data_IF_574033821995
#
_entry.id   IF_574033821995
#
_cell.length_a   1.000
_cell.length_b   1.000
_cell.length_c   1.000
_cell.angle_alpha   90.00
_cell.angle_beta   90.00
_cell.angle_gamma   90.00
#
_symmetry.space_group_name_H-M   'P 1'
#
loop_
_entity.id
_entity.type
_entity.pdbx_description
1 polymer ?
#
# COMPACT_ATOMS: atom_id res chain seq x y z
N UNK A 1 5.20 -1.10 47.15
CA UNK A 1 4.07 -0.58 46.20
C UNK A 1 4.92 -0.48 45.22
N UNK A 2 5.42 -1.03 44.26
CA UNK A 2 6.07 -1.86 43.21
C UNK A 2 5.99 -3.60 43.22
N UNK A 3 6.17 -4.19 44.04
CA UNK A 3 5.89 -5.89 44.40
C UNK A 3 4.48 -6.58 43.98
N UNK A 4 3.68 -5.31 44.70
CA UNK A 4 1.76 -5.60 44.72
C UNK A 4 1.72 -5.87 42.95
N UNK A 5 1.89 -5.21 42.06
CA UNK A 5 1.84 -4.80 40.73
C UNK A 5 2.20 -6.12 40.00
N UNK A 6 3.32 -6.78 40.12
CA UNK A 6 3.82 -7.67 39.48
C UNK A 6 3.18 -9.06 39.32
N UNK A 7 2.62 -9.18 40.64
CA UNK A 7 1.66 -10.76 40.72
C UNK A 7 0.28 -10.53 40.86
N UNK A 8 -0.26 -9.24 40.24
CA UNK A 8 -1.87 -9.50 39.76
C UNK A 8 -1.54 -10.12 38.15
N UNK A 9 0.01 -9.08 37.67
CA UNK A 9 -0.52 -9.48 36.06
C UNK A 9 -0.17 -11.07 35.09
N UNK A 10 0.36 -11.91 36.30
CA UNK A 10 0.84 -13.31 36.48
C UNK A 10 -0.35 -14.40 36.47
N UNK A 11 -1.80 -13.61 36.87
CA UNK A 11 -2.89 -14.19 37.04
C UNK A 11 -4.14 -14.63 35.80
N UNK A 12 -4.27 -13.80 35.01
CA UNK A 12 -5.49 -13.36 34.21
C UNK A 12 -4.80 -13.39 32.39
N UNK A 13 -3.58 -14.23 32.48
CA UNK A 13 -3.70 -15.21 30.82
C UNK A 13 -4.88 -16.42 30.70
N UNK A 14 -6.06 -16.63 30.40
CA UNK A 14 -6.48 -18.17 30.34
C UNK A 14 -5.71 -19.18 29.26
N UNK A 15 -5.49 -19.74 29.45
CA UNK A 15 -4.53 -21.00 28.75
C UNK A 15 -5.76 -21.82 27.71
N UNK A 16 -6.04 -21.53 26.64
CA UNK A 16 -6.89 -21.87 25.64
C UNK A 16 -6.45 -23.61 25.49
N UNK A 17 -7.38 -24.27 26.36
CA UNK A 17 -7.13 -25.45 26.06
C UNK A 17 -8.22 -25.69 25.00
N UNK A 18 -7.39 -26.44 24.26
CA UNK A 18 -8.70 -27.57 22.80
C UNK A 18 -9.57 -28.66 23.21
N UNK A 19 -10.06 -29.08 22.31
CA UNK A 19 -11.57 -29.32 22.77
C UNK A 19 -11.61 -30.90 23.18
N UNK A 20 -10.15 -31.35 22.63
CA UNK A 20 -9.58 -33.11 22.96
C UNK A 20 -8.63 -33.30 24.20
N UNK A 21 -8.40 -33.49 24.99
CA UNK A 21 -7.49 -34.12 25.99
C UNK A 21 -7.57 -35.02 25.68
N UNK A 22 -6.61 -35.96 25.10
CA UNK A 22 -6.38 -37.59 24.92
C UNK A 22 -5.75 -37.94 26.37
N UNK A 23 -6.27 -38.63 26.67
CA UNK A 23 -6.34 -39.21 28.58
C UNK A 23 -4.81 -39.45 29.16
N UNK A 24 -3.93 -39.34 27.93
CA UNK A 24 -3.05 -39.80 28.24
C UNK A 24 -1.79 -38.82 27.47
N UNK A 25 -1.13 -37.81 28.40
CA UNK A 25 -0.43 -36.78 27.48
C UNK A 25 1.20 -37.24 27.54
N UNK A 26 1.82 -36.98 26.25
CA UNK A 26 3.11 -37.36 26.13
C UNK A 26 3.84 -37.53 27.38
N UNK A 27 3.44 -36.79 28.11
CA UNK A 27 4.91 -36.40 29.46
C UNK A 27 4.35 -37.38 30.06
N UNK A 28 3.20 -38.24 30.65
CA UNK A 28 2.97 -39.58 31.41
C UNK A 28 3.64 -40.37 30.47
N UNK A 29 3.28 -40.63 29.01
CA UNK A 29 4.69 -41.50 28.68
C UNK A 29 6.20 -42.02 28.74
N UNK A 30 6.76 -40.15 28.72
CA UNK A 30 7.86 -40.20 28.84
C UNK A 30 8.54 -40.56 30.37
N UNK A 31 7.62 -39.91 31.53
CA UNK A 31 7.90 -40.11 32.95
C UNK A 31 7.98 -41.85 32.94
N UNK A 32 6.81 -42.60 32.46
CA UNK A 32 6.69 -44.13 32.33
C UNK A 32 8.26 -44.80 31.90
N UNK A 33 8.30 -43.69 30.41
CA UNK A 33 9.93 -44.28 29.48
C UNK A 33 11.05 -44.20 30.92
N UNK A 34 11.09 -43.22 31.08
CA UNK A 34 12.28 -42.27 31.85
C UNK A 34 12.30 -43.25 33.60
N UNK A 35 11.30 -43.64 34.27
CA UNK A 35 11.50 -44.60 35.57
C UNK A 35 11.47 -46.05 34.67
N UNK A 36 11.11 -46.44 34.03
CA UNK A 36 11.32 -47.97 33.29
C UNK A 36 13.19 -47.95 32.58
N UNK A 37 13.77 -47.08 32.63
CA UNK A 37 14.88 -46.43 32.04
C UNK A 37 15.98 -46.46 33.33
N UNK A 38 15.33 -45.88 34.23
CA UNK A 38 16.17 -45.90 35.67
C UNK A 38 15.76 -47.26 36.16
N UNK A 39 14.87 -47.79 36.18
CA UNK A 39 14.64 -49.43 36.15
C UNK A 39 15.73 -50.24 35.86
N UNK A 40 15.91 -50.20 34.75
CA UNK A 40 16.59 -50.68 34.18
C UNK A 40 18.74 -50.40 33.85
N UNK A 41 19.04 -49.22 34.51
CA UNK A 41 20.01 -48.69 35.07
C UNK A 41 20.33 -49.50 36.16
N UNK A 42 19.47 -48.98 37.12
CA UNK A 42 19.99 -49.77 38.63
C UNK A 42 19.56 -51.27 38.42
N UNK A 43 19.19 -51.60 37.93
CA UNK A 43 19.06 -53.45 37.62
C UNK A 43 20.54 -53.56 36.97
N UNK A 44 20.52 -52.58 35.98
CA UNK A 44 22.24 -53.13 35.30
C UNK A 44 23.34 -53.02 36.25
N UNK A 45 23.35 -51.68 37.48
CA UNK A 45 23.83 -51.23 38.58
C UNK A 45 24.01 -52.18 39.64
N UNK A 46 22.59 -52.64 40.30
CA UNK A 46 22.38 -53.45 40.85
C UNK A 46 23.38 -55.05 40.63
N UNK A 47 23.19 -55.34 39.32
CA UNK A 47 23.73 -56.88 38.80
C UNK A 47 25.40 -56.52 39.20
N UNK A 48 26.07 -55.33 39.34
CA UNK A 48 27.07 -55.15 39.46
C UNK A 48 27.42 -54.54 41.33
N UNK A 49 26.64 -54.95 41.66
CA UNK A 49 26.95 -55.00 43.18
C UNK A 49 26.34 -56.02 44.02
N UNK A 50 26.60 -57.49 43.60
CA UNK A 50 26.94 -58.60 43.83
C UNK A 50 27.80 -58.34 44.45
N UNK A 51 28.44 -59.45 45.35
CA UNK A 51 30.04 -58.89 45.78
C UNK A 51 30.73 -60.26 44.93
N UNK A 52 32.06 -59.75 44.64
CA UNK A 52 32.66 -60.82 44.07
C UNK A 52 33.12 -62.25 45.46
N UNK A 53 32.07 -63.04 44.99
CA UNK A 53 32.26 -64.36 45.41
C UNK A 53 32.76 -64.95 44.29
N UNK A 54 34.01 -65.40 44.26
CA UNK A 54 34.85 -66.05 43.86
C UNK A 54 34.17 -67.16 42.93
N UNK A 55 33.98 -66.88 41.68
CA UNK A 55 33.56 -68.01 41.13
C UNK A 55 34.78 -69.13 40.82
N UNK A 56 35.00 -69.71 41.69
CA UNK A 56 36.05 -71.13 41.43
C UNK A 56 35.92 -71.21 40.25
N UNK A 57 37.14 -71.41 39.23
CA UNK A 57 37.17 -72.18 38.18
C UNK A 57 36.68 -73.76 38.31
N UNK A 58 35.60 -73.95 38.13
CA UNK A 58 35.41 -75.29 38.18
C UNK A 58 36.11 -75.96 36.83
N UNK A 59 36.95 -76.87 37.06
CA UNK A 59 37.66 -77.19 36.05
C UNK A 59 37.20 -77.96 34.95
N UNK A 60 36.74 -77.35 33.39
CA UNK A 60 35.91 -78.12 32.59
C UNK A 60 36.04 -79.54 32.25
N UNK A 61 34.84 -80.32 32.85
CA UNK A 61 34.80 -81.82 33.06
C UNK A 61 35.04 -82.22 31.71
N UNK A 62 34.54 -81.71 30.59
CA UNK A 62 34.30 -82.26 29.35
C UNK A 62 35.13 -81.15 28.29
N UNK A 63 35.99 -81.94 27.44
CA UNK A 63 36.63 -81.17 25.75
C UNK A 63 35.77 -80.60 25.05
N UNK A 64 34.48 -80.86 25.51
CA UNK A 64 33.62 -79.84 24.71
C UNK A 64 33.23 -78.81 24.81
N UNK A 65 32.91 -78.56 26.18
CA UNK A 65 32.91 -77.08 26.95
C UNK A 65 33.89 -76.19 27.09
N UNK A 66 35.55 -76.64 27.00
CA UNK A 66 36.48 -76.23 26.00
C UNK A 66 36.39 -75.41 25.12
N UNK A 67 35.84 -76.26 24.10
CA UNK A 67 35.88 -75.81 22.42
C UNK A 67 34.46 -74.78 22.36
N UNK A 68 33.43 -74.94 23.67
CA UNK A 68 32.18 -74.04 23.58
C UNK A 68 32.97 -72.40 23.76
N UNK A 69 33.56 -72.30 25.07
CA UNK A 69 34.02 -71.26 25.59
C UNK A 69 35.07 -70.37 25.07
N UNK A 70 35.73 -71.24 24.20
CA UNK A 70 36.84 -70.91 22.77
C UNK A 70 35.94 -69.92 21.88
N UNK A 71 35.00 -70.72 21.63
CA UNK A 71 34.30 -70.15 20.09
C UNK A 71 33.10 -68.70 20.44
N UNK A 72 32.83 -69.30 21.86
CA UNK A 72 31.78 -68.18 22.42
C UNK A 72 32.75 -66.93 22.56
N UNK A 73 33.56 -67.08 23.25
CA UNK A 73 35.16 -66.06 23.63
C UNK A 73 35.68 -65.32 22.01
N UNK A 74 35.45 -66.19 21.21
CA UNK A 74 36.01 -65.76 19.91
C UNK A 74 34.74 -65.09 19.37
N UNK A 75 33.42 -65.24 19.06
CA UNK A 75 32.17 -64.70 18.93
C UNK A 75 32.26 -63.50 19.46
N UNK A 76 32.18 -63.26 20.93
CA UNK A 76 32.22 -61.95 21.31
C UNK A 76 33.31 -61.19 21.27
N UNK A 77 34.64 -61.32 21.06
CA UNK A 77 35.44 -60.47 20.48
C UNK A 77 35.47 -60.06 18.96
N UNK A 78 34.65 -60.96 17.96
CA UNK A 78 34.30 -60.76 16.58
C UNK A 78 33.20 -59.28 16.49
N UNK A 79 32.24 -59.90 17.53
CA UNK A 79 30.69 -59.00 18.05
C UNK A 79 31.28 -57.49 18.56
N UNK A 80 32.23 -57.44 19.49
CA UNK A 80 33.00 -56.19 19.77
C UNK A 80 33.72 -55.19 18.73
N UNK A 81 34.19 -56.19 17.57
CA UNK A 81 35.31 -55.75 16.89
C UNK A 81 34.53 -54.83 15.70
N UNK A 82 32.97 -55.78 15.49
CA UNK A 82 32.23 -55.07 14.52
C UNK A 82 31.32 -54.01 15.32
N UNK A 83 31.20 -54.28 16.85
CA UNK A 83 30.82 -52.69 17.40
C UNK A 83 31.31 -51.50 17.28
N UNK A 84 32.83 -51.83 17.43
CA UNK A 84 33.52 -50.87 17.35
C UNK A 84 33.58 -50.33 15.48
N UNK A 85 33.77 -50.93 14.92
CA UNK A 85 33.93 -50.78 13.39
C UNK A 85 32.69 -49.74 12.90
N UNK A 86 31.67 -50.68 13.30
CA UNK A 86 30.52 -49.45 12.94
C UNK A 86 30.10 -48.59 13.73
N UNK A 87 31.01 -48.07 14.86
CA UNK A 87 30.95 -47.07 15.79
C UNK A 87 32.10 -46.34 15.48
N UNK A 88 33.30 -46.11 14.62
CA UNK A 88 33.93 -45.88 13.64
C UNK A 88 32.96 -45.27 12.61
N UNK A 89 32.78 -45.91 11.95
CA UNK A 89 31.69 -45.42 10.82
C UNK A 89 30.71 -44.28 10.91
N UNK A 90 29.88 -44.66 12.40
CA UNK A 90 29.16 -43.65 12.44
C UNK A 90 29.94 -42.37 12.73
N UNK A 91 30.47 -42.62 13.72
CA UNK A 91 31.44 -41.14 13.89
C UNK A 91 32.12 -40.69 12.61
N UNK A 92 32.68 -41.53 11.75
CA UNK A 92 32.82 -40.76 10.67
C UNK A 92 31.56 -40.11 9.47
N UNK A 93 30.75 -41.13 9.64
CA UNK A 93 29.34 -40.35 8.89
C UNK A 93 29.15 -39.17 9.57
N UNK A 94 28.99 -38.59 10.91
CA UNK A 94 28.57 -37.68 12.21
C UNK A 94 29.39 -36.30 11.67
N UNK A 95 30.46 -37.07 11.29
CA UNK A 95 31.79 -35.82 11.24
C UNK A 95 31.68 -35.19 9.53
N UNK A 96 31.40 -36.43 8.66
CA UNK A 96 31.46 -35.94 7.46
C UNK A 96 29.62 -35.12 6.80
N UNK A 97 28.66 -35.59 7.75
CA UNK A 97 27.36 -34.33 8.08
C UNK A 97 27.62 -33.76 8.96
N UNK A 98 28.67 -33.79 9.73
CA UNK A 98 28.67 -32.01 10.51
C UNK A 98 30.04 -31.08 9.59
N UNK A 99 30.34 -31.49 8.91
CA UNK A 99 31.29 -30.59 7.67
C UNK A 99 30.46 -30.15 7.01
N UNK A 100 29.32 -31.01 5.99
CA UNK A 100 28.45 -30.91 5.00
C UNK A 100 27.64 -29.26 5.79
N UNK A 101 27.00 -29.68 7.09
CA UNK A 101 25.88 -29.03 7.36
C UNK A 101 26.95 -27.55 8.19
N UNK A 102 27.91 -27.45 8.49
CA UNK A 102 28.98 -26.60 8.84
C UNK A 102 28.81 -25.73 7.53
N UNK A 103 28.93 -26.11 6.36
CA UNK A 103 28.95 -25.92 4.78
C UNK A 103 27.69 -25.33 4.72
N UNK A 104 26.45 -25.63 5.50
CA UNK A 104 25.32 -25.40 5.25
C UNK A 104 25.26 -23.64 5.06
N UNK A 105 25.32 -22.92 3.57
CA UNK A 105 25.29 -22.02 2.68
C UNK A 105 24.50 -20.79 3.93
N UNK A 106 25.46 -20.19 4.59
CA UNK A 106 25.05 -18.63 5.03
C UNK A 106 24.57 -18.02 3.52
N UNK A 107 22.91 -17.67 3.76
CA UNK A 107 22.85 -16.77 2.81
C UNK A 107 23.15 -15.67 2.85
N UNK A 108 23.69 -14.82 2.14
CA UNK A 108 23.82 -13.45 1.65
C UNK A 108 22.41 -12.79 2.54
N UNK A 109 22.68 -11.88 3.41
CA UNK A 109 22.05 -11.09 3.97
C UNK A 109 22.10 -9.55 3.57
N UNK A 110 23.27 -9.25 3.04
CA UNK A 110 23.42 -7.75 2.51
C UNK A 110 23.97 -7.53 1.38
N UNK A 111 23.60 -6.75 0.77
CA UNK A 111 24.48 -6.54 -1.06
C UNK A 111 26.35 -6.68 -0.91
N UNK A 112 26.51 -6.35 0.08
CA UNK A 112 27.93 -6.70 -0.14
C UNK A 112 28.48 -7.73 0.15
N UNK A 113 27.46 -8.75 1.08
CA UNK A 113 27.55 -10.25 1.35
C UNK A 113 27.67 -10.92 -0.12
N UNK A 114 26.54 -10.33 -0.89
CA UNK A 114 26.48 -11.34 -2.43
C UNK A 114 27.50 -11.23 -3.35
N UNK A 115 28.14 -10.05 -3.32
CA UNK A 115 29.48 -10.58 -3.84
C UNK A 115 30.64 -11.06 -3.56
N UNK A 116 30.55 -11.48 -2.30
CA UNK A 116 31.36 -11.89 -1.86
C UNK A 116 31.22 -13.94 -1.74
N UNK A 117 29.88 -13.76 -2.00
CA UNK A 117 29.05 -15.38 -1.74
C UNK A 117 29.46 -15.65 -3.70
N UNK A 118 28.64 -14.53 -4.29
CA UNK A 118 28.83 -14.72 -5.81
C UNK A 118 30.35 -15.22 -6.30
N UNK A 119 30.91 -14.76 -5.59
CA UNK A 119 32.68 -15.35 -6.04
C UNK A 119 33.04 -16.89 -5.91
N UNK A 120 32.23 -17.18 -3.87
CA UNK A 120 32.17 -18.74 -3.71
C UNK A 120 31.63 -19.64 -4.46
N UNK A 121 30.31 -19.17 -4.76
CA UNK A 121 29.16 -19.77 -5.23
C UNK A 121 29.27 -19.27 -7.20
N UNK A 122 30.01 -19.04 -8.03
CA UNK A 122 30.15 -18.81 -9.22
C UNK A 122 28.67 -19.09 -9.80
N UNK A 123 28.37 -20.33 -10.07
CA UNK A 123 27.47 -21.06 -10.91
C UNK A 123 26.34 -20.87 -10.44
N UNK A 124 26.06 -20.79 -9.28
CA UNK A 124 24.44 -20.52 -8.19
C UNK A 124 24.43 -19.17 -8.52
N UNK A 125 25.40 -18.45 -8.55
CA UNK A 125 25.06 -16.76 -8.44
C UNK A 125 24.87 -16.45 -10.04
N UNK A 126 25.34 -17.15 -11.07
CA UNK A 126 24.92 -16.47 -12.41
C UNK A 126 23.67 -16.76 -12.71
N UNK A 127 23.32 -18.56 -12.33
CA UNK A 127 21.59 -18.54 -12.29
C UNK A 127 20.33 -17.68 -11.51
N UNK A 128 20.92 -17.21 -10.45
CA UNK A 128 20.14 -16.45 -9.66
C UNK A 128 20.30 -15.27 -10.73
N UNK A 129 21.41 -14.68 -10.84
CA UNK A 129 21.30 -13.46 -11.96
C UNK A 129 20.45 -13.43 -13.31
N UNK A 130 20.78 -14.53 -13.97
CA UNK A 130 19.66 -14.86 -15.19
C UNK A 130 18.28 -14.76 -14.88
N UNK A 131 17.58 -15.81 -13.73
CA UNK A 131 16.39 -15.77 -13.43
C UNK A 131 16.36 -14.22 -13.30
N UNK A 132 16.98 -14.03 -12.00
CA UNK A 132 17.02 -11.94 -11.60
C UNK A 132 16.61 -11.23 -13.09
N UNK A 133 17.45 -11.42 -14.11
CA UNK A 133 17.31 -10.48 -15.42
C UNK A 133 16.13 -11.16 -15.96
N UNK A 134 15.53 -12.20 -15.86
CA UNK A 134 14.64 -12.86 -16.69
C UNK A 134 12.87 -12.33 -16.28
N UNK A 135 13.02 -12.27 -14.53
CA UNK A 135 11.71 -11.70 -13.67
C UNK A 135 11.83 -9.96 -14.08
N UNK A 136 13.17 -9.50 -14.16
CA UNK A 136 13.43 -8.03 -14.16
C UNK A 136 12.31 -7.86 -15.22
N UNK A 137 12.88 -8.55 -16.39
CA UNK A 137 12.37 -8.21 -17.66
C UNK A 137 10.85 -8.26 -17.70
N UNK A 138 10.60 -9.29 -17.49
CA UNK A 138 8.96 -9.46 -17.03
C UNK A 138 8.17 -8.60 -16.69
N UNK A 139 8.41 -8.11 -15.19
CA UNK A 139 8.31 -6.99 -14.73
C UNK A 139 7.83 -6.18 -15.40
N UNK A 140 9.27 -5.66 -16.03
CA UNK A 140 9.48 -4.20 -17.03
C UNK A 140 8.09 -4.48 -18.25
N UNK A 141 8.10 -5.80 -18.83
CA UNK A 141 6.94 -5.49 -20.11
C UNK A 141 5.55 -5.67 -19.50
N UNK A 142 5.00 -6.22 -18.32
CA UNK A 142 4.05 -6.16 -17.50
C UNK A 142 3.58 -4.46 -17.17
N UNK A 143 4.96 -4.08 -16.28
CA UNK A 143 4.86 -2.09 -16.12
C UNK A 143 4.57 -1.45 -17.80
N UNK A 144 5.52 -1.93 -18.89
CA UNK A 144 5.12 -1.23 -20.34
C UNK A 144 3.37 -1.70 -20.55
N UNK A 145 3.37 -2.70 -20.37
CA UNK A 145 1.28 -3.09 -20.97
C UNK A 145 1.06 -2.16 -20.32
N UNK A 146 0.86 -2.03 -18.68
CA UNK A 146 -0.35 -1.23 -17.84
C UNK A 146 -0.03 0.50 -17.68
N UNK A 147 1.27 0.73 -18.43
CA UNK A 147 1.63 2.23 -18.79
C UNK A 147 0.88 2.67 -19.93
N UNK A 148 0.84 1.65 -21.09
CA UNK A 148 0.39 2.23 -22.28
C UNK A 148 -1.13 1.74 -22.51
N UNK A 149 -1.66 0.50 -21.54
CA UNK A 149 -3.44 0.80 -20.90
C UNK A 149 -4.09 1.94 -20.51
N UNK A 150 -3.14 2.73 -19.23
CA UNK A 150 -3.10 3.80 -18.85
C UNK A 150 -3.03 5.12 -19.56
N UNK A 151 -2.28 5.10 -20.55
CA UNK A 151 -1.86 5.63 -21.39
C UNK A 151 -3.53 6.20 -22.09
N UNK A 152 -3.45 4.78 -23.04
CA UNK A 152 -4.92 4.82 -23.89
C UNK A 152 -5.94 5.35 -23.05
N UNK A 153 -6.09 4.72 -21.60
CA UNK A 153 -7.13 5.33 -21.29
C UNK A 153 -7.24 6.61 -20.88
N UNK A 154 -6.52 7.08 -20.39
CA UNK A 154 -6.14 8.53 -20.28
C UNK A 154 -6.10 9.74 -21.66
N UNK A 155 -5.81 9.07 -22.89
CA UNK A 155 -6.77 9.38 -23.80
C UNK A 155 -7.75 9.84 -24.37
N UNK A 156 -8.27 8.31 -23.92
CA UNK A 156 -9.66 8.05 -24.38
C UNK A 156 -11.04 8.90 -23.20
N UNK A 157 -10.49 8.68 -21.91
CA UNK A 157 -11.07 9.94 -21.31
C UNK A 157 -10.86 11.38 -21.29
N UNK A 158 -9.71 11.72 -21.79
CA UNK A 158 -9.80 13.16 -22.02
C UNK A 158 -10.72 13.48 -23.60
N UNK A 159 -10.59 12.61 -24.16
CA UNK A 159 -10.93 12.72 -25.72
C UNK A 159 -12.97 12.70 -25.38
N UNK A 160 -13.33 12.04 -23.81
CA UNK A 160 -14.70 11.13 -24.04
C UNK A 160 -15.10 12.67 -23.50
N UNK A 161 -14.19 13.41 -22.20
CA UNK A 161 -14.69 14.36 -21.33
C UNK A 161 -14.79 16.02 -22.43
N UNK A 162 -13.91 16.01 -23.19
CA UNK A 162 -13.79 17.29 -24.50
C UNK A 162 -15.47 17.05 -25.10
N UNK A 163 -15.71 16.17 -25.60
CA UNK A 163 -16.69 15.58 -26.74
C UNK A 163 -18.03 16.19 -25.58
N UNK A 164 -17.97 15.62 -24.31
CA UNK A 164 -19.21 16.19 -23.25
C UNK A 164 -18.74 17.57 -22.76
N UNK A 165 -17.98 18.18 -22.82
CA UNK A 165 -17.80 19.67 -23.22
C UNK A 165 -18.44 20.22 -23.84
N UNK A 166 -17.87 19.76 -25.21
CA UNK A 166 -18.33 20.02 -26.75
C UNK A 166 -19.68 20.47 -26.45
N UNK A 167 -20.38 18.88 -26.06
CA UNK A 167 -22.00 18.86 -26.36
C UNK A 167 -22.67 19.84 -25.50
N UNK A 168 -22.20 19.91 -24.39
CA UNK A 168 -22.66 20.95 -23.52
C UNK A 168 -22.69 22.27 -24.19
N UNK A 169 -21.85 23.19 -25.08
CA UNK A 169 -21.99 23.97 -25.51
C UNK A 169 -22.54 24.09 -26.53
N UNK A 170 -22.26 23.27 -27.57
CA UNK A 170 -23.26 23.57 -28.89
C UNK A 170 -24.29 22.01 -28.82
N UNK A 171 -25.50 21.70 -27.83
CA UNK A 171 -26.47 20.32 -27.80
C UNK A 171 -26.86 20.08 -29.41
N UNK A 172 -26.36 20.98 -30.79
CA UNK A 172 -26.53 21.05 -31.78
C UNK A 172 -25.39 20.20 -32.86
N UNK A 173 -24.59 19.83 -31.92
CA UNK A 173 -23.37 19.53 -32.49
C UNK A 173 -23.42 18.01 -33.09
N UNK A 174 -23.96 17.13 -32.73
CA UNK A 174 -24.38 15.51 -32.95
C UNK A 174 -25.11 15.57 -34.51
N UNK A 175 -25.97 17.10 -35.02
CA UNK A 175 -26.54 17.25 -36.14
C UNK A 175 -25.67 17.81 -37.15
N UNK A 176 -24.72 19.11 -36.59
CA UNK A 176 -23.69 19.45 -37.00
C UNK A 176 -22.65 18.78 -38.00
N UNK A 177 -22.14 17.89 -37.12
CA UNK A 177 -21.09 16.61 -37.24
C UNK A 177 -21.29 15.46 -38.29
N UNK A 178 -22.78 15.40 -38.29
CA UNK A 178 -23.07 14.32 -39.42
C UNK A 178 -23.55 14.96 -40.66
N UNK A 179 -23.69 16.28 -40.59
CA UNK A 179 -23.72 17.25 -42.05
C UNK A 179 -22.86 17.24 -43.12
N UNK A 180 -22.61 17.03 -44.34
CA UNK A 180 -21.73 16.93 -45.40
C UNK A 180 -21.14 18.44 -45.28
N UNK A 181 -22.53 19.27 -45.21
CA UNK A 181 -21.86 20.86 -45.52
C UNK A 181 -20.76 21.24 -44.79
N UNK A 182 -21.09 20.97 -43.11
CA UNK A 182 -20.09 21.08 -42.03
C UNK A 182 -18.63 20.51 -42.48
N UNK A 183 -18.28 18.80 -43.34
CA UNK A 183 -17.47 18.45 -43.98
C UNK A 183 -16.27 19.25 -44.95
N UNK A 184 -17.45 19.93 -45.92
CA UNK A 184 -16.73 20.66 -46.78
C UNK A 184 -16.56 22.00 -46.23
N UNK A 185 -17.14 22.78 -45.10
CA UNK A 185 -16.78 24.18 -44.81
C UNK A 185 -15.85 23.75 -44.09
N UNK A 186 -15.55 22.61 -43.09
CA UNK A 186 -13.90 22.77 -42.37
C UNK A 186 -12.83 22.44 -43.66
N UNK A 187 -13.06 21.72 -44.47
CA UNK A 187 -12.02 21.41 -45.37
C UNK A 187 -11.34 22.72 -46.32
N UNK A 188 -12.32 24.07 -46.19
CA UNK A 188 -12.17 25.22 -46.88
C UNK A 188 -11.34 26.18 -46.14
N UNK A 189 -11.76 25.81 -44.71
CA UNK A 189 -10.72 26.22 -43.89
C UNK A 189 -9.36 26.67 -43.56
N UNK A 190 -8.69 27.23 -43.03
CA UNK A 190 -7.20 27.42 -42.38
C UNK A 190 -7.19 26.47 -41.44
N UNK A 191 -6.07 26.07 -41.83
CA UNK A 191 -5.31 24.75 -40.71
C UNK A 191 -5.16 24.88 -39.41
N UNK A 192 -5.53 25.96 -39.10
CA UNK A 192 -5.94 26.11 -37.37
C UNK A 192 -7.06 25.69 -37.21
N UNK A 193 -8.14 26.00 -37.91
CA UNK A 193 -9.62 25.51 -37.53
C UNK A 193 -9.74 24.27 -37.59
N UNK A 194 -9.34 23.45 -38.91
CA UNK A 194 -9.06 22.23 -39.13
C UNK A 194 -8.25 21.49 -38.03
N UNK A 195 -7.53 21.60 -37.63
CA UNK A 195 -6.43 21.33 -36.23
C UNK A 195 -7.54 21.03 -35.09
N UNK A 196 -8.15 22.28 -35.21
CA UNK A 196 -9.48 22.31 -33.79
C UNK A 196 -10.09 21.04 -33.73
N UNK A 197 -10.99 20.81 -35.22
CA UNK A 197 -11.85 20.27 -35.10
C UNK A 197 -11.84 18.70 -35.41
N UNK A 198 -10.26 18.28 -36.75
CA UNK A 198 -10.26 16.86 -36.45
C UNK A 198 -8.68 16.48 -35.33
N UNK A 199 -7.72 17.07 -35.60
CA UNK A 199 -5.87 16.79 -34.86
C UNK A 199 -6.33 16.78 -33.37
N UNK A 200 -7.03 17.96 -32.61
CA UNK A 200 -7.08 18.64 -31.25
C UNK A 200 -8.51 17.70 -30.74
N UNK A 201 -8.40 16.37 -30.36
CA UNK A 201 -9.95 15.71 -29.80
C UNK A 201 -9.26 16.57 -28.13
N UNK A 202 -8.77 17.11 -27.54
CA UNK A 202 -8.78 17.36 -25.70
C UNK A 202 -9.14 18.33 -25.95
N UNK A 203 -9.40 19.62 -26.73
CA UNK A 203 -9.55 20.95 -26.39
C UNK A 203 -10.95 20.99 -26.79
N UNK A 204 -12.07 20.89 -26.03
CA UNK A 204 -13.86 21.44 -26.64
C UNK A 204 -13.80 22.90 -26.68
N UNK A 205 -13.07 23.95 -26.12
CA UNK A 205 -13.15 24.86 -26.45
C UNK A 205 -12.90 25.61 -27.84
N UNK A 206 -11.62 25.10 -28.37
CA UNK A 206 -10.93 25.36 -29.46
C UNK A 206 -11.74 24.66 -30.77
N UNK A 207 -12.82 23.30 -30.70
CA UNK A 207 -13.35 22.63 -31.07
C UNK A 207 -14.88 23.80 -31.25
N UNK A 208 -15.24 24.15 -30.21
CA UNK A 208 -16.82 25.18 -30.00
C UNK A 208 -16.35 26.28 -30.99
N UNK A 209 -15.23 27.08 -30.55
CA UNK A 209 -15.21 28.11 -31.73
C UNK A 209 -15.19 28.12 -33.03
N UNK A 210 -14.58 27.06 -33.30
CA UNK A 210 -14.25 26.62 -34.77
C UNK A 210 -16.11 26.38 -35.38
N UNK A 211 -17.11 25.25 -34.39
CA UNK A 211 -18.53 25.22 -34.74
C UNK A 211 -19.20 26.71 -34.59
N UNK A 212 -18.87 27.74 -33.83
CA UNK A 212 -19.22 28.88 -33.48
C UNK A 212 -19.19 29.47 -34.99
N UNK A 213 -18.02 29.48 -35.44
CA UNK A 213 -17.78 29.90 -37.24
C UNK A 213 -18.49 29.67 -37.87
N UNK A 214 -18.15 28.06 -37.93
CA UNK A 214 -19.35 27.56 -39.00
C UNK A 214 -21.05 28.15 -39.06
N UNK A 215 -21.23 28.12 -37.82
CA UNK A 215 -22.48 28.52 -37.36
C UNK A 215 -22.91 30.25 -37.82
N UNK A 216 -21.73 30.82 -37.62
CA UNK A 216 -21.86 32.37 -38.12
C UNK A 216 -21.57 32.41 -39.63
N UNK A 217 -21.15 31.53 -40.26
CA UNK A 217 -21.07 31.56 -41.80
C UNK A 217 -22.41 31.31 -42.35
N UNK A 218 -22.95 30.52 -41.97
CA UNK A 218 -24.38 29.82 -42.29
C UNK A 218 -25.37 30.43 -41.86
N UNK A 219 -24.91 31.30 -41.07
CA UNK A 219 -25.98 31.91 -40.51
C UNK A 219 -27.11 31.23 -39.57
N UNK A 220 -26.34 29.93 -39.02
CA UNK A 220 -27.07 29.45 -38.07
C UNK A 220 -26.94 29.52 -36.96
N UNK A 221 -26.87 31.27 -36.61
CA UNK A 221 -26.59 31.23 -35.27
C UNK A 221 -28.03 30.98 -33.86
N UNK A 222 -27.61 29.94 -33.22
CA UNK A 222 -28.73 29.86 -32.29
C UNK A 222 -29.63 31.15 -31.96
N UNK A 223 -30.85 30.98 -31.88
CA UNK A 223 -31.68 32.23 -31.41
C UNK A 223 -30.96 32.44 -30.20
N UNK A 224 -29.79 33.16 -30.07
CA UNK A 224 -30.28 34.07 -28.67
C UNK A 224 -30.98 34.89 -28.57
N UNK A 225 -32.05 34.27 -27.54
CA UNK A 225 -33.32 35.29 -27.05
C UNK A 225 -32.62 36.49 -26.94
N UNK A 226 -32.93 37.58 -28.28
CA UNK A 226 -32.72 38.62 -28.37
C UNK A 226 -33.05 39.61 -26.77
N UNK A 227 -32.03 39.34 -25.96
CA UNK A 227 -31.44 40.49 -24.93
C UNK A 227 -30.70 41.25 -25.15
N UNK A 228 -31.40 42.62 -26.03
CA UNK A 228 -30.84 43.87 -25.94
C UNK A 228 -29.60 44.19 -26.03
N UNK A 229 -28.32 43.60 -27.06
CA UNK A 229 -27.05 44.24 -27.12
C UNK A 229 -26.85 46.03 -27.88
N UNK A 230 -28.22 45.82 -28.59
CA UNK A 230 -28.53 47.13 -28.80
C UNK A 230 -28.66 48.59 -28.12
N UNK A 231 -29.00 47.66 -26.61
CA UNK A 231 -29.28 48.63 -25.65
C UNK A 231 -27.96 49.34 -25.25
N UNK A 232 -27.02 48.10 -25.20
CA UNK A 232 -25.38 48.57 -24.20
C UNK A 232 -24.71 49.71 -25.32
N UNK A 233 -25.21 50.35 -26.48
CA UNK A 233 -24.02 50.91 -27.23
C UNK A 233 -25.41 52.47 -27.37
N UNK A 234 -26.15 52.36 -26.86
CA UNK A 234 -26.82 53.47 -26.48
C UNK A 234 -26.84 53.84 -25.17
N UNK A 235 -26.67 53.64 -24.27
CA UNK A 235 -26.72 53.79 -22.31
C UNK A 235 -24.84 54.73 -21.91
N UNK A 236 -24.12 55.08 -23.32
CA UNK A 236 -23.40 56.75 -23.32
C UNK A 236 -23.98 57.82 -22.88
N UNK A 237 -25.62 57.84 -21.94
CA UNK A 237 -26.07 58.81 -21.40
C UNK A 237 -24.68 59.07 -20.79
N UNK A 238 -24.29 60.57 -21.18
CA UNK A 238 -23.09 61.01 -19.84
C UNK A 238 -23.26 61.94 -18.94
N UNK A 239 -23.51 61.19 -17.75
CA UNK A 239 -23.72 61.61 -16.57
C UNK A 239 -22.35 61.18 -15.22
N UNK A 240 -21.86 62.57 -15.25
CA UNK A 240 -20.00 62.61 -14.42
C UNK A 240 -21.11 61.82 -13.53
N UNK A 241 -20.91 61.07 -12.20
CA UNK A 241 -21.10 60.42 -11.63
C UNK A 241 -19.64 60.36 -10.72
N UNK A 242 -19.26 61.18 -9.76
CA UNK A 242 -18.39 60.92 -8.70
C UNK A 242 -18.94 59.55 -8.67
N UNK A 243 -17.15 58.29 -8.34
CA UNK A 243 -17.51 57.25 -8.10
C UNK A 243 -17.45 57.44 -6.63
N UNK A 244 -18.48 57.00 -5.68
CA UNK A 244 -18.01 56.19 -4.52
C UNK A 244 -18.68 54.87 -4.63
N UNK A 245 -17.73 53.98 -4.12
CA UNK A 245 -17.67 52.58 -4.44
C UNK A 245 -18.86 51.98 -3.32
N UNK A 246 -20.02 51.67 -4.07
CA UNK A 246 -20.93 51.35 -3.53
C UNK A 246 -21.31 49.59 -3.20
N UNK A 247 -21.04 49.55 -1.85
CA UNK A 247 -20.92 48.21 -1.08
C UNK A 247 -22.79 48.14 -0.78
N UNK A 248 -22.84 46.70 -1.30
CA UNK A 248 -24.64 46.13 -1.20
C UNK A 248 -25.22 46.88 -0.48
N UNK A 249 -26.77 47.78 -1.58
CA UNK A 249 -28.30 46.76 -0.96
C UNK A 249 -28.80 47.07 -0.28
N UNK A 250 -28.24 47.43 1.03
CA UNK A 250 -28.61 47.81 2.53
C UNK A 250 -28.57 49.47 2.68
N UNK A 251 -29.89 49.70 3.32
CA UNK A 251 -30.18 51.36 3.88
C UNK A 251 -29.19 51.56 4.46
N UNK A 252 -28.01 52.77 3.64
CA UNK A 252 -27.33 53.85 4.33
C UNK A 252 -27.76 54.74 5.14
N UNK A 253 -27.10 54.54 6.89
CA UNK A 253 -27.10 55.79 7.94
C UNK A 253 -26.73 56.61 7.80
N UNK A 254 -26.56 58.14 7.62
CA UNK A 254 -25.81 59.31 7.86
C UNK A 254 -25.82 60.24 9.06
N UNK A 255 -24.76 60.34 9.89
CA UNK A 255 -24.13 60.60 11.04
C UNK A 255 -25.12 62.02 11.40
N UNK A 256 -25.41 63.10 9.78
CA UNK A 256 -26.60 63.61 10.20
C UNK A 256 -27.81 63.56 10.91
N UNK A 257 -28.06 62.46 10.43
CA UNK A 257 -29.67 61.65 11.00
C UNK A 257 -29.56 61.06 12.56
N UNK A 258 -28.46 60.32 12.62
CA UNK A 258 -28.14 60.12 13.63
C UNK A 258 -27.89 61.68 15.05
N UNK A 259 -27.61 62.36 14.57
CA UNK A 259 -27.25 63.91 15.64
C UNK A 259 -28.61 64.09 15.67
N UNK A 260 -29.21 64.35 14.40
CA UNK A 260 -31.34 64.73 14.97
C UNK A 260 -31.43 64.48 15.57
N UNK A 261 -31.72 62.55 15.92
CA UNK A 261 -32.22 61.94 16.48
C UNK A 261 -32.68 62.55 18.22
N UNK A 262 -33.70 62.08 19.14
CA UNK A 262 -33.77 62.08 20.42
C UNK A 262 -33.08 60.95 21.33
N UNK A 263 -32.94 61.01 22.36
CA UNK A 263 -32.09 60.16 22.98
C UNK A 263 -32.80 58.46 23.07
N UNK A 264 -34.16 58.92 22.99
CA UNK A 264 -35.17 58.39 23.12
C UNK A 264 -35.21 57.23 21.49
N UNK A 265 -34.76 57.89 20.30
CA UNK A 265 -34.95 57.12 19.41
C UNK A 265 -33.83 56.70 18.88
N UNK A 266 -32.39 56.94 19.36
CA UNK A 266 -31.58 56.63 19.24
C UNK A 266 -31.37 55.71 20.51
N UNK A 267 -31.76 55.61 21.83
CA UNK A 267 -32.05 54.00 22.44
C UNK A 267 -32.10 53.09 21.77
N UNK A 268 -33.53 52.93 20.96
CA UNK A 268 -34.27 52.33 20.32
C UNK A 268 -33.78 51.77 18.46
N UNK A 269 -32.65 52.75 18.39
CA UNK A 269 -32.36 51.97 17.21
C UNK A 269 -30.44 52.24 16.91
N UNK A 270 -30.49 51.89 18.23
CA UNK A 270 -28.50 52.16 18.76
C UNK A 270 -28.17 50.72 17.83
N UNK A 271 -28.70 49.65 17.75
CA UNK A 271 -28.09 48.01 17.46
C UNK A 271 -28.07 48.44 15.85
N UNK A 272 -28.69 49.03 15.24
CA UNK A 272 -29.10 49.35 14.25
C UNK A 272 -27.80 49.97 13.53
N UNK A 273 -27.61 51.26 14.29
CA UNK A 273 -26.47 51.68 13.87
C UNK A 273 -25.34 51.39 13.85
N UNK A 274 -25.14 50.62 15.18
CA UNK A 274 -23.90 49.96 15.54
C UNK A 274 -23.73 48.40 14.95
N UNK A 275 -24.58 48.02 13.98
CA UNK A 275 -24.19 47.49 12.95
C UNK A 275 -24.21 48.08 11.97
N UNK A 276 -24.83 49.24 11.52
CA UNK A 276 -24.35 50.06 10.25
C UNK A 276 -23.09 50.41 9.81
N UNK A 277 -22.41 50.70 11.28
CA UNK A 277 -21.25 50.88 11.42
C UNK A 277 -20.19 50.13 11.23
N UNK A 278 -20.12 49.03 12.07
CA UNK A 278 -19.77 47.77 11.35
C UNK A 278 -19.78 47.38 10.09
N UNK A 279 -20.39 47.16 9.44
CA UNK A 279 -20.56 46.89 8.16
C UNK A 279 -20.49 47.95 7.03
N UNK A 280 -19.63 49.35 7.51
CA UNK A 280 -19.64 50.08 6.73
C UNK A 280 -20.53 50.92 6.17
N UNK A 281 -21.66 50.70 6.16
CA UNK A 281 -22.63 51.33 5.59
C UNK A 281 -22.87 52.27 6.57
N UNK A 282 -22.41 52.78 7.28
CA UNK A 282 -22.15 54.10 8.01
C UNK A 282 -21.65 55.77 7.06
N UNK A 283 -22.82 56.78 6.66
CA UNK A 283 -22.08 57.39 6.14
C UNK A 283 -21.68 58.24 7.16
N UNK A 284 -20.31 58.78 7.68
CA UNK A 284 -19.85 59.96 7.98
C UNK A 284 -20.01 61.45 7.52
N UNK A 285 -20.92 61.75 6.96
CA UNK A 285 -21.38 63.14 6.62
C UNK A 285 -20.77 64.57 6.70
N UNK A 286 -20.81 64.30 8.35
CA UNK A 286 -20.78 65.95 9.43
C UNK A 286 -19.11 65.65 9.85
N UNK A 287 -18.66 64.51 10.29
CA UNK A 287 -17.33 64.31 10.79
C UNK A 287 -16.56 63.97 9.72
N UNK A 288 -16.90 63.58 8.63
CA UNK A 288 -15.71 62.85 6.95
C UNK A 288 -15.58 63.58 6.40
N UNK A 289 -16.13 64.91 6.38
CA UNK A 289 -15.88 66.64 5.10
C UNK A 289 -14.58 67.16 5.02
N UNK A 290 -13.55 66.53 6.68
CA UNK A 290 -12.53 67.05 6.80
C UNK A 290 -11.40 65.59 6.38
N UNK A 291 -11.21 64.57 5.72
CA UNK A 291 -10.93 63.94 5.08
C UNK A 291 -10.63 63.27 3.48
#
# INVERSE_FOLDING_TARGET
MAEQAKEMVEEATPTKKAFMSRPYSQDERLKKDEAELEQLLKEQKGEQEAPTEEVKEEEPKSAEEKTFKKRYGDLRRHTQEKEKDFQKQIDELKSQLSQATKKEMKLPKSDEDIDAWAKEYPDVAKIVETIAMKKAREQSEDLEKKLKEINEFNQTTKKEKAEVELMKIHPDFDQIRESDDFHNWAEEQPKWVQNALYENQEDAKSAARAIDLYKVDRGITANKASNNDKEAATQVKTKASKTNPTVDGTKKIKESDVQKMSAIEYEKKSDVIMEAIRSGNFIYDVSGSAR
#
